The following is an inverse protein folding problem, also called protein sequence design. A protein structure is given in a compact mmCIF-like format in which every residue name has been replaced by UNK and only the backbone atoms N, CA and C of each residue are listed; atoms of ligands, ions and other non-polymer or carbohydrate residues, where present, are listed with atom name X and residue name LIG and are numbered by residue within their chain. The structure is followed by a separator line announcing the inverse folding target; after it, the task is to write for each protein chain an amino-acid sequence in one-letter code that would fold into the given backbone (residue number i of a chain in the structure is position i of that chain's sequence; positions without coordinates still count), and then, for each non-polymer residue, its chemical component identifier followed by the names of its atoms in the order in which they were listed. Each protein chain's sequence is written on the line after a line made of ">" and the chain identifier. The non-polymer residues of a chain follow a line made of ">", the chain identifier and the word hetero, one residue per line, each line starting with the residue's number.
data_IF_785599614342
#
_entry.id   IF_785599614342
#
_cell.length_a   1.000
_cell.length_b   1.000
_cell.length_c   1.000
_cell.angle_alpha   90.00
_cell.angle_beta   90.00
_cell.angle_gamma   90.00
#
_symmetry.space_group_name_H-M   'P 1'
#
loop_
_entity.id
_entity.type
_entity.pdbx_description
1 polymer ?
#
# COMPACT_ATOMS: atom_id res chain seq x y z
N UNK A 1 14.09 7.56 5.85
CA UNK A 1 12.79 6.86 6.44
C UNK A 1 12.46 5.45 5.86
N UNK A 2 12.87 5.75 4.60
CA UNK A 2 12.51 4.40 3.91
C UNK A 2 13.60 3.14 4.78
N UNK A 3 14.68 3.17 5.04
CA UNK A 3 15.61 2.56 5.51
C UNK A 3 14.70 2.03 6.98
N UNK A 4 14.37 3.07 7.80
CA UNK A 4 13.42 2.27 9.07
C UNK A 4 12.41 1.55 8.49
N UNK A 5 11.49 1.57 7.62
CA UNK A 5 10.22 1.08 7.07
C UNK A 5 10.63 -0.19 6.51
N UNK A 6 11.72 -0.58 6.21
CA UNK A 6 12.21 -1.42 5.61
C UNK A 6 12.56 -2.55 6.56
N UNK A 7 13.52 -2.60 7.45
CA UNK A 7 13.38 -2.85 8.58
C UNK A 7 12.20 -3.00 10.34
N UNK A 8 11.53 -2.17 10.03
CA UNK A 8 10.69 -2.30 11.17
C UNK A 8 9.44 -3.39 10.98
N UNK A 9 9.75 -4.09 12.32
CA UNK A 9 8.70 -4.89 12.51
C UNK A 9 8.19 -4.77 13.72
N UNK A 10 6.61 -4.90 13.71
CA UNK A 10 5.88 -4.93 15.09
C UNK A 10 4.90 -5.78 14.91
N UNK A 11 4.13 -6.20 15.94
CA UNK A 11 3.17 -7.29 16.69
C UNK A 11 2.31 -7.43 15.08
N UNK A 12 1.88 -6.74 14.33
CA UNK A 12 1.08 -6.85 13.33
C UNK A 12 1.91 -7.14 11.88
N UNK A 13 3.14 -7.53 11.84
CA UNK A 13 4.06 -8.19 10.75
C UNK A 13 5.34 -6.45 10.21
N UNK A 14 5.28 -7.06 9.16
CA UNK A 14 6.51 -6.34 8.89
C UNK A 14 5.67 -4.59 8.49
N UNK A 15 6.60 -3.82 8.18
CA UNK A 15 5.95 -2.41 8.25
C UNK A 15 6.02 -2.15 6.52
N UNK A 16 6.81 -2.50 5.98
CA UNK A 16 7.25 -2.40 4.46
C UNK A 16 6.01 -3.28 3.69
N UNK A 17 5.57 -4.47 3.96
CA UNK A 17 4.66 -4.94 3.52
C UNK A 17 3.37 -3.95 3.64
N UNK A 18 2.91 -3.31 4.69
CA UNK A 18 1.73 -2.21 4.11
C UNK A 18 1.54 -1.42 3.39
N UNK A 19 2.97 -0.82 2.85
CA UNK A 19 3.37 0.14 2.09
C UNK A 19 3.21 -0.35 0.72
N UNK A 20 3.46 -1.53 0.42
CA UNK A 20 3.14 -2.26 -1.16
C UNK A 20 1.66 -2.70 -1.15
N UNK A 21 0.68 -2.84 -0.08
CA UNK A 21 -0.67 -3.05 -0.25
C UNK A 21 -1.26 -2.00 -0.51
N UNK A 22 -0.92 -0.53 0.37
CA UNK A 22 -1.15 0.75 -0.03
C UNK A 22 -1.19 1.43 -1.11
N UNK A 23 0.02 1.05 -1.92
CA UNK A 23 0.15 1.49 -3.01
C UNK A 23 -0.45 0.70 -4.12
N UNK A 24 -0.70 -0.95 -3.69
CA UNK A 24 -1.82 -1.32 -4.85
C UNK A 24 -3.20 -1.27 -4.57
N UNK A 25 -3.91 -0.98 -3.42
CA UNK A 25 -4.86 -0.82 -3.27
C UNK A 25 -5.21 0.14 -4.23
N UNK A 26 -4.58 1.54 -4.18
CA UNK A 26 -4.79 3.28 -4.54
C UNK A 26 -4.43 2.86 -6.01
N UNK A 27 -3.77 1.90 -6.19
CA UNK A 27 -3.88 1.61 -7.92
C UNK A 27 -4.92 0.68 -8.59
N UNK A 28 -5.67 -0.38 -7.72
CA UNK A 28 -6.50 -0.49 -7.77
C UNK A 28 -8.10 0.38 -7.78
N UNK A 29 -8.01 1.40 -7.35
CA UNK A 29 -9.01 1.98 -7.47
C UNK A 29 -9.00 3.38 -8.00
N UNK A 30 -7.94 3.51 -8.57
CA UNK A 30 -7.36 4.65 -9.93
C UNK A 30 -6.95 6.02 -9.23
N UNK A 31 -6.95 5.70 -7.65
CA UNK A 31 -6.14 7.05 -6.85
C UNK A 31 -4.77 6.80 -6.81
N UNK A 32 -3.62 6.93 -7.37
CA UNK A 32 -2.39 6.87 -7.48
C UNK A 32 -2.11 8.38 -6.81
N UNK A 33 -1.01 8.13 -5.57
CA UNK A 33 -0.46 8.92 -4.64
C UNK A 33 1.02 8.56 -4.50
N UNK A 34 1.70 10.22 -5.17
CA UNK A 34 3.07 10.18 -5.85
C UNK A 34 3.98 9.58 -4.80
N UNK A 35 3.83 10.55 -3.31
CA UNK A 35 4.22 10.41 -2.15
C UNK A 35 4.30 8.96 -1.61
N UNK A 36 3.22 8.12 -1.80
CA UNK A 36 3.03 6.44 -1.45
C UNK A 36 3.90 5.56 -2.36
N UNK A 37 3.60 5.70 -3.55
CA UNK A 37 4.52 5.59 -4.73
C UNK A 37 6.50 5.32 -4.98
N UNK A 38 6.57 7.11 -4.48
CA UNK A 38 7.99 7.23 -4.33
C UNK A 38 8.64 6.72 -3.01
N UNK A 39 7.65 6.51 -1.88
CA UNK A 39 8.44 5.78 -0.58
C UNK A 39 8.08 4.01 -0.77
N UNK A 40 7.38 3.34 -1.44
CA UNK A 40 7.77 2.24 -1.97
C UNK A 40 8.61 2.06 -2.64
N UNK A 41 8.73 2.66 -3.49
CA UNK A 41 10.56 2.46 -4.10
C UNK A 41 11.45 2.62 -3.69
N UNK A 42 11.13 3.59 -3.16
CA UNK A 42 13.05 4.23 -1.87
C UNK A 42 12.68 2.69 -0.99
N UNK A 43 11.79 2.41 -0.65
CA UNK A 43 11.51 0.49 0.37
C UNK A 43 11.71 -0.06 -0.57
N UNK A 44 11.88 -0.01 -1.61
CA UNK A 44 12.21 -1.67 -2.44
C UNK A 44 14.01 -1.42 -2.81
N UNK A 45 14.10 0.09 -3.38
CA UNK A 45 16.03 0.43 -3.52
C UNK A 45 16.37 -0.38 -1.99
N UNK A 46 16.18 -0.15 -1.02
CA UNK A 46 16.79 -0.28 0.43
C UNK A 46 16.87 -1.65 0.34
N UNK A 47 15.93 -2.52 -0.16
CA UNK A 47 15.43 -4.11 0.26
C UNK A 47 16.40 -4.74 -0.64
N UNK A 48 16.75 -4.21 -1.82
CA UNK A 48 17.39 -4.52 -3.01
C UNK A 48 19.16 -4.23 -2.95
N UNK A 49 19.51 -3.50 -1.95
CA UNK A 49 21.24 -2.60 -1.79
C UNK A 49 21.66 -3.55 -0.56
N UNK A 50 20.69 -4.52 0.08
CA UNK A 50 20.58 -5.14 1.26
C UNK A 50 21.44 -6.21 0.90
N UNK A 51 20.82 -7.22 -0.66
CA UNK A 51 22.10 -8.30 -0.35
C UNK A 51 21.79 -8.63 -1.70
N UNK A 52 23.32 -8.17 -2.29
CA UNK A 52 24.11 -8.56 -3.44
C UNK A 52 23.68 -7.68 -4.72
N UNK A 53 24.99 -6.79 -5.05
CA UNK A 53 25.05 -6.33 -6.52
C UNK A 53 24.36 -7.33 -7.26
N UNK A 54 23.22 -6.83 -8.07
CA UNK A 54 22.75 -7.15 -9.34
C UNK A 54 22.15 -5.68 -9.63
N UNK A 55 22.93 -5.97 -11.33
CA UNK A 55 22.19 -4.79 -12.14
C UNK A 55 21.20 -4.81 -12.77
N UNK A 56 19.95 -4.57 -12.81
CA UNK A 56 18.88 -4.83 -13.48
C UNK A 56 18.75 -3.83 -14.82
N UNK A 57 19.49 -4.97 -14.92
CA UNK A 57 19.22 -5.30 -16.72
C UNK A 57 17.43 -5.71 -17.10
N UNK A 58 17.23 -4.53 -18.20
CA UNK A 58 15.38 -4.39 -18.45
C UNK A 58 15.05 -6.08 -18.79
N UNK A 59 13.64 -5.96 -18.45
CA UNK A 59 12.78 -6.89 -19.33
C UNK A 59 12.14 -8.51 -18.31
N UNK A 60 11.28 -8.40 -18.06
CA UNK A 60 9.72 -9.08 -18.84
C UNK A 60 9.67 -10.79 -17.59
N UNK A 61 8.35 -10.43 -17.51
CA UNK A 61 7.51 -11.96 -17.55
C UNK A 61 8.00 -12.37 -15.12
N UNK A 62 7.59 -12.12 -14.66
CA UNK A 62 6.76 -13.46 -13.93
C UNK A 62 5.55 -13.12 -13.48
N UNK A 63 4.52 -14.00 -14.17
CA UNK A 63 2.58 -13.66 -14.35
C UNK A 63 2.16 -14.46 -13.37
N UNK A 64 1.31 -13.77 -12.97
CA UNK A 64 0.14 -14.78 -11.82
C UNK A 64 -0.61 -13.54 -11.84
N UNK A 65 -1.31 -13.89 -13.07
CA UNK A 65 -2.98 -13.80 -13.72
C UNK A 65 -3.59 -14.61 -13.09
N UNK A 66 -4.30 -14.63 -11.70
CA UNK A 66 -5.24 -15.13 -11.47
C UNK A 66 -6.24 -14.04 -11.98
N UNK A 67 -6.91 -14.13 -13.36
CA UNK A 67 -8.13 -13.45 -14.12
C UNK A 67 -9.68 -14.26 -13.41
N UNK A 68 -9.72 -13.56 -12.23
CA UNK A 68 -11.36 -13.67 -12.37
C UNK A 68 -12.11 -12.02 -13.12
N UNK A 69 -12.88 -13.37 -13.94
CA UNK A 69 -13.84 -12.14 -14.59
C UNK A 69 -15.08 -12.13 -13.63
N UNK A 70 -15.08 -11.03 -12.80
CA UNK A 70 -16.34 -10.88 -12.44
C UNK A 70 -17.12 -10.14 -13.00
N UNK A 71 -18.63 -9.83 -12.68
CA UNK A 71 -19.11 -8.83 -13.86
C UNK A 71 -18.83 -7.34 -13.05
N UNK A 72 -18.89 -6.17 -14.52
CA UNK A 72 -18.67 -4.86 -13.76
C UNK A 72 -19.37 -4.63 -12.86
N UNK A 73 -19.29 -3.99 -11.94
CA UNK A 73 -19.90 -3.14 -10.63
C UNK A 73 -19.82 -2.14 -10.90
N UNK A 74 -20.38 -1.22 -11.57
CA UNK A 74 -20.56 0.43 -11.44
C UNK A 74 -20.08 0.78 -9.69
N UNK A 75 -19.33 1.76 -9.24
CA UNK A 75 -19.74 2.26 -8.07
C UNK A 75 -20.84 3.08 -7.66
N UNK A 76 -21.94 3.22 -7.47
CA UNK A 76 -22.93 3.88 -7.24
C UNK A 76 -22.50 5.17 -6.59
N UNK A 77 -22.52 6.60 -6.62
CA UNK A 77 -22.67 7.42 -6.18
C UNK A 77 -22.23 8.09 -4.84
N UNK A 78 -22.14 9.09 -4.48
CA UNK A 78 -21.29 9.47 -3.24
C UNK A 78 -22.90 9.66 -1.93
N UNK A 79 -22.24 9.17 -0.31
CA UNK A 79 -22.22 10.32 0.47
C UNK A 79 -23.62 9.36 1.19
N UNK A 80 -23.08 9.06 2.47
CA UNK A 80 -23.69 9.37 4.05
C UNK A 80 -22.56 9.06 4.91
N UNK A 81 -22.07 10.45 5.42
CA UNK A 81 -21.29 10.82 5.98
C UNK A 81 -21.88 10.28 7.77
N UNK A 82 -21.16 8.80 8.25
CA UNK A 82 -21.73 8.75 9.71
C UNK A 82 -21.53 9.52 11.01
N UNK A 83 -23.05 9.71 10.97
CA UNK A 83 -22.63 10.63 12.27
C UNK A 83 -22.35 10.48 13.27
N UNK A 84 -21.07 10.67 13.76
CA UNK A 84 -19.87 10.81 15.05
C UNK A 84 -20.47 10.83 15.99
N UNK A 85 -20.33 9.92 17.37
CA UNK A 85 -21.11 10.07 18.43
C UNK A 85 -20.64 11.01 19.06
N UNK A 86 -21.91 11.66 20.09
CA UNK A 86 -21.60 12.87 20.25
C UNK A 86 -20.85 12.58 21.71
N UNK A 87 -19.72 13.48 22.14
CA UNK A 87 -18.83 13.22 23.18
C UNK A 87 -19.88 13.39 24.79
N UNK A 88 -19.77 12.77 25.50
CA UNK A 88 -20.49 12.70 27.03
C UNK A 88 -18.94 13.02 28.08
N UNK A 89 -19.35 14.35 28.49
CA UNK A 89 -18.84 14.71 29.34
C UNK A 89 -18.45 13.76 30.89
N UNK A 90 -17.56 13.26 31.11
CA UNK A 90 -17.90 12.70 32.71
C UNK A 90 -17.60 13.75 33.13
N UNK A 91 -18.76 14.09 34.45
CA UNK A 91 -18.15 14.96 36.03
C UNK A 91 -18.61 14.58 36.90
N UNK A 92 -17.49 13.98 37.84
CA UNK A 92 -17.40 13.76 39.34
C UNK A 92 -15.84 14.17 39.44
#
# INVERSE_FOLDING_TARGET
>A
MAKQIATATGPCGNNRDYIFLLEKAMFDIGHEDDMVIKLANEVRKVLGNTGLGVPKESNNSNSNNNRLTGPSHKPKSPHKLLHLLEAIAMDS
#
